data_IF_637632775665
#
_entry.id   IF_637632775665
#
_cell.length_a   1.000
_cell.length_b   1.000
_cell.length_c   1.000
_cell.angle_alpha   90.00
_cell.angle_beta   90.00
_cell.angle_gamma   90.00
#
_symmetry.space_group_name_H-M   'P 1'
#
loop_
_entity.id
_entity.type
_entity.pdbx_description
1 polymer ?
#
# COMPACT_ATOMS: atom_id res chain seq x y z
N UNK A 1 11.97 -8.46 -6.73
CA UNK A 1 12.50 -6.59 -6.86
C UNK A 1 12.50 -6.43 -8.58
N UNK A 2 11.83 -5.69 -9.43
CA UNK A 2 12.15 -5.48 -11.06
C UNK A 2 12.15 -4.15 -11.39
N UNK A 3 13.38 -3.19 -10.70
CA UNK A 3 12.84 -1.90 -10.70
C UNK A 3 13.95 -1.32 -11.58
N UNK A 4 14.69 -2.16 -11.94
CA UNK A 4 16.04 -1.21 -12.92
C UNK A 4 16.45 -2.47 -13.85
N UNK A 5 15.31 -2.32 -15.17
CA UNK A 5 16.15 -2.43 -15.93
C UNK A 5 16.43 -1.54 -16.97
N UNK A 6 17.21 -0.92 -17.09
CA UNK A 6 17.76 0.14 -18.00
C UNK A 6 17.75 0.39 -19.33
N UNK A 7 16.74 -0.78 -19.75
CA UNK A 7 16.54 -0.33 -21.82
C UNK A 7 14.91 -0.68 -21.72
N UNK A 8 13.93 0.01 -20.61
CA UNK A 8 12.96 0.48 -21.15
C UNK A 8 12.37 1.84 -20.33
N UNK A 9 13.42 3.07 -21.23
CA UNK A 9 12.90 4.38 -20.52
C UNK A 9 12.42 5.38 -21.29
N UNK A 10 11.56 4.22 -22.25
CA UNK A 10 10.44 5.43 -23.18
C UNK A 10 8.77 5.27 -21.86
N UNK A 11 8.55 5.05 -20.93
CA UNK A 11 7.20 5.21 -20.41
C UNK A 11 7.42 6.74 -19.06
N UNK A 12 7.11 7.33 -20.10
CA UNK A 12 6.75 8.70 -19.53
C UNK A 12 7.09 9.37 -18.68
N UNK A 13 8.09 10.73 -18.26
CA UNK A 13 7.84 11.16 -16.96
C UNK A 13 7.05 11.80 -16.49
N UNK A 14 5.75 11.29 -16.78
CA UNK A 14 4.40 11.60 -16.05
C UNK A 14 3.85 10.68 -15.72
N UNK A 15 3.89 9.08 -15.49
CA UNK A 15 3.75 8.17 -14.84
C UNK A 15 5.11 8.52 -13.52
N UNK A 16 5.61 8.39 -13.63
CA UNK A 16 6.53 8.44 -12.31
C UNK A 16 6.10 9.54 -11.48
N UNK A 17 5.42 10.86 -11.79
CA UNK A 17 4.95 11.33 -10.41
C UNK A 17 3.61 11.56 -9.99
N UNK A 18 3.01 10.87 -10.69
CA UNK A 18 2.09 10.01 -10.48
C UNK A 18 1.94 9.11 -9.43
N UNK A 19 2.83 7.97 -9.22
CA UNK A 19 3.59 7.10 -8.52
C UNK A 19 3.46 7.44 -7.31
N UNK A 20 4.76 8.79 -7.56
CA UNK A 20 5.27 9.01 -6.37
C UNK A 20 3.85 9.76 -5.68
N UNK A 21 3.70 10.61 -5.99
CA UNK A 21 2.15 11.53 -5.23
C UNK A 21 1.28 10.19 -4.41
N UNK A 22 1.11 9.35 -4.99
CA UNK A 22 0.17 7.86 -4.77
C UNK A 22 0.90 7.83 -3.13
N UNK A 23 2.27 7.14 -3.50
CA UNK A 23 3.04 6.76 -2.69
C UNK A 23 3.07 7.82 -0.99
N UNK A 24 3.53 9.07 -1.37
CA UNK A 24 3.27 10.08 -0.69
C UNK A 24 1.90 9.90 -0.11
N UNK A 25 0.69 10.27 -0.65
CA UNK A 25 -0.25 10.28 -0.08
C UNK A 25 -0.81 8.90 1.35
N UNK A 26 -0.57 8.07 0.41
CA UNK A 26 -0.42 7.20 1.70
C UNK A 26 0.69 6.91 2.69
N UNK A 27 1.72 7.29 2.92
CA UNK A 27 2.60 7.38 3.63
C UNK A 27 1.91 8.54 4.56
N UNK A 28 1.55 9.60 4.03
CA UNK A 28 0.80 10.97 4.54
C UNK A 28 -0.45 10.22 5.43
N UNK A 29 -1.25 9.19 4.65
CA UNK A 29 -2.01 8.96 5.83
C UNK A 29 -1.95 7.89 6.66
N UNK A 30 -0.92 6.64 6.43
CA UNK A 30 -0.45 6.37 7.50
C UNK A 30 0.61 6.84 8.62
N UNK A 31 0.91 8.35 8.60
CA UNK A 31 1.06 8.73 9.66
C UNK A 31 -0.27 9.73 10.04
N UNK A 32 -0.48 10.11 9.62
CA UNK A 32 -1.79 10.90 10.06
C UNK A 32 -2.72 10.05 10.99
N UNK A 33 -2.66 8.35 10.25
CA UNK A 33 -3.21 7.75 11.56
C UNK A 33 -2.72 7.52 13.06
N UNK A 34 -1.15 7.34 12.53
CA UNK A 34 -0.18 7.05 13.83
C UNK A 34 -0.45 8.33 14.73
N UNK A 35 -0.44 9.57 14.30
CA UNK A 35 -0.68 10.79 14.80
C UNK A 35 -1.93 10.75 16.12
N UNK A 36 -3.35 9.96 14.93
CA UNK A 36 -4.37 10.70 16.28
C UNK A 36 -4.61 9.32 17.28
N UNK A 37 -3.48 7.97 17.03
CA UNK A 37 -3.48 6.95 17.95
C UNK A 37 -2.87 7.66 18.82
N UNK A 38 -1.95 8.44 18.51
CA UNK A 38 -0.31 8.82 20.13
C UNK A 38 -1.79 9.94 21.25
N UNK A 39 -2.17 11.14 20.01
CA UNK A 39 -3.06 11.90 20.21
C UNK A 39 -4.54 11.17 21.29
N UNK A 40 -5.19 10.35 20.73
CA UNK A 40 -6.03 9.71 21.38
C UNK A 40 -5.92 8.68 22.15
N UNK A 41 -4.00 8.27 22.57
CA UNK A 41 -3.76 7.07 23.45
C UNK A 41 -3.70 8.72 24.89
N UNK A 42 -3.26 9.54 24.74
CA UNK A 42 -3.05 10.55 26.10
C UNK A 42 -4.67 10.63 26.43
N UNK A 43 -5.13 11.20 25.59
CA UNK A 43 -6.77 11.61 25.62
C UNK A 43 -7.68 10.48 26.86
N UNK A 44 -6.65 9.46 26.91
CA UNK A 44 -7.70 8.42 27.97
C UNK A 44 -6.94 8.08 28.78
N UNK A 45 -5.83 9.16 29.12
CA UNK A 45 -5.56 9.23 30.62
C UNK A 45 -6.94 9.79 31.60
N UNK A 46 -7.66 10.58 31.10
CA UNK A 46 -8.86 11.13 31.62
C UNK A 46 -10.09 11.04 31.47
N UNK A 47 -10.94 10.54 32.13
CA UNK A 47 -12.47 10.36 32.26
C UNK A 47 -12.96 11.34 31.07
N UNK A 48 -12.33 12.51 31.45
CA UNK A 48 -13.26 13.35 30.62
C UNK A 48 -13.26 13.35 29.04
N UNK A 49 -12.17 13.44 28.43
CA UNK A 49 -11.70 13.33 27.05
C UNK A 49 -11.75 11.59 26.33
N UNK A 50 -12.13 11.08 27.46
CA UNK A 50 -11.95 9.57 26.60
C UNK A 50 -13.53 9.03 25.70
N UNK A 51 -14.14 9.93 25.78
CA UNK A 51 -15.16 10.35 24.34
C UNK A 51 -14.51 10.80 23.64
N UNK A 52 -13.72 11.69 23.46
CA UNK A 52 -12.79 12.44 22.12
C UNK A 52 -11.64 11.36 21.90
N UNK A 53 -11.45 11.02 22.93
CA UNK A 53 -10.12 10.20 22.52
C UNK A 53 -10.65 8.45 21.76
N UNK A 54 -12.28 7.86 22.05
CA UNK A 54 -12.84 7.06 21.41
C UNK A 54 -12.53 6.96 19.72
N UNK A 55 -12.93 8.52 19.52
CA UNK A 55 -13.31 9.05 18.24
C UNK A 55 -11.87 9.50 17.33
N UNK A 56 -11.46 10.01 18.17
CA UNK A 56 -9.46 9.96 17.34
C UNK A 56 -8.89 8.34 16.99
N UNK A 57 -9.55 7.38 18.05
CA UNK A 57 -8.92 6.26 17.75
C UNK A 57 -9.48 5.52 16.55
N UNK A 58 -11.15 5.65 16.62
CA UNK A 58 -11.80 5.13 15.58
C UNK A 58 -11.35 5.54 14.14
N UNK A 59 -11.09 7.19 13.85
CA UNK A 59 -10.88 7.51 13.03
C UNK A 59 -9.47 7.42 12.01
N UNK A 60 -8.66 7.38 12.83
CA UNK A 60 -7.41 6.44 13.08
C UNK A 60 -7.48 5.03 12.57
N UNK A 61 -8.07 4.47 13.23
CA UNK A 61 -8.21 3.06 12.94
C UNK A 61 -8.91 2.42 11.09
N UNK A 62 -9.93 3.69 10.94
CA UNK A 62 -10.17 3.32 9.35
C UNK A 62 -9.26 4.25 8.56
N UNK A 63 -8.25 4.87 8.94
CA UNK A 63 -7.04 5.73 7.72
C UNK A 63 -6.33 4.83 7.94
N UNK A 64 -5.83 3.74 8.90
CA UNK A 64 -4.47 2.87 9.03
C UNK A 64 -5.11 1.88 8.29
N UNK A 65 -6.60 1.08 8.11
CA UNK A 65 -7.18 -0.14 7.85
C UNK A 65 -7.04 0.30 6.14
N UNK A 66 -6.72 1.30 5.40
CA UNK A 66 -7.16 1.55 3.97
C UNK A 66 -5.78 0.68 2.95
N UNK A 67 -4.55 1.18 3.50
CA UNK A 67 -2.67 0.39 2.85
C UNK A 67 -3.51 -1.11 3.01
N UNK A 68 -2.77 -1.95 3.81
CA UNK A 68 -3.74 -3.05 4.43
C UNK A 68 -4.59 -3.92 3.59
N UNK A 69 -5.94 -3.05 3.56
CA UNK A 69 -7.08 -3.38 2.61
C UNK A 69 -6.88 -3.50 0.80
N UNK A 70 -6.25 -2.49 0.55
CA UNK A 70 -5.48 -2.71 -0.67
C UNK A 70 -4.64 -3.87 -1.31
N UNK A 71 -3.29 -4.03 -0.06
CA UNK A 71 -3.00 -4.86 -0.34
C UNK A 71 -3.72 -6.55 -0.78
N UNK A 72 -4.56 -6.35 0.82
CA UNK A 72 -5.10 -8.22 0.94
C UNK A 72 -6.34 -7.94 -0.39
N UNK A 73 -6.73 -7.31 -0.42
CA UNK A 73 -8.14 -6.94 -2.04
C UNK A 73 -7.12 -7.51 -3.18
N UNK A 74 -5.81 -6.86 -3.51
CA UNK A 74 -4.87 -7.45 -4.66
C UNK A 74 -4.40 -8.69 -4.38
N UNK A 75 -3.96 -9.15 -3.22
CA UNK A 75 -3.41 -10.97 -2.90
C UNK A 75 -4.72 -11.56 -3.34
N UNK A 76 -6.05 -11.36 -2.90
CA UNK A 76 -7.10 -12.27 -3.05
C UNK A 76 -7.32 -12.33 -4.55
N UNK A 77 -7.29 -11.25 -5.17
CA UNK A 77 -7.72 -11.08 -6.75
C UNK A 77 -6.42 -11.51 -7.93
N UNK A 78 -5.31 -12.27 -7.13
CA UNK A 78 -4.47 -13.10 -7.45
C UNK A 78 -4.56 -14.50 -7.56
N UNK A 79 -4.63 -14.89 -5.98
CA UNK A 79 -5.14 -16.04 -5.89
C UNK A 79 -6.37 -16.86 -6.53
N UNK A 80 -7.39 -15.68 -7.16
CA UNK A 80 -8.44 -16.00 -7.63
C UNK A 80 -7.81 -16.33 -9.08
N UNK A 81 -7.15 -15.66 -9.81
CA UNK A 81 -6.66 -16.04 -10.87
C UNK A 81 -5.49 -17.09 -11.18
N UNK A 82 -5.46 -17.75 -10.43
CA UNK A 82 -4.34 -18.66 -9.62
C UNK A 82 -2.61 -17.94 -10.37
N UNK A 83 -2.92 -16.84 -10.19
CA UNK A 83 -1.21 -16.38 -10.67
C UNK A 83 -0.55 -15.80 -9.24
N UNK A 84 0.26 -16.81 -9.30
CA UNK A 84 1.36 -16.76 -8.20
C UNK A 84 2.13 -15.28 -8.93
N UNK A 85 2.23 -14.75 -7.78
CA UNK A 85 2.51 -13.20 -7.82
C UNK A 85 4.10 -13.33 -7.92
N UNK A 86 4.64 -14.41 -7.01
CA UNK A 86 6.18 -14.17 -7.06
C UNK A 86 6.67 -15.61 -7.83
N UNK A 87 5.64 -15.97 -8.73
CA UNK A 87 6.42 -16.87 -9.75
C UNK A 87 6.92 -16.12 -10.72
N UNK A 88 8.32 -16.66 -11.06
CA UNK A 88 9.15 -15.93 -12.33
C UNK A 88 8.73 -15.74 -13.22
N UNK A 89 8.89 -15.13 -13.88
CA UNK A 89 7.95 -14.77 -15.41
C UNK A 89 8.03 -15.70 -16.56
N UNK A 90 7.36 -16.31 -16.90
CA UNK A 90 7.40 -17.69 -17.22
C UNK A 90 8.43 -17.66 -18.80
N UNK A 91 10.15 -17.74 -18.57
CA UNK A 91 10.41 -17.64 -20.09
C UNK A 91 9.90 -18.61 -20.81
N UNK A 92 8.97 -17.96 -21.83
CA UNK A 92 8.28 -17.97 -23.09
C UNK A 92 9.94 -19.15 -23.47
N UNK A 93 9.30 -20.29 -23.70
CA UNK A 93 9.77 -21.55 -24.04
C UNK A 93 10.24 -21.36 -25.65
N UNK A 94 9.54 -20.58 -26.58
CA UNK A 94 9.72 -20.41 -27.72
C UNK A 94 11.04 -20.01 -28.10
N UNK A 95 11.45 -19.64 -27.52
CA UNK A 95 12.98 -18.87 -28.15
C UNK A 95 14.09 -20.89 -28.02
N UNK A 96 13.77 -21.69 -27.13
CA UNK A 96 14.34 -23.05 -26.98
C UNK A 96 14.07 -23.71 -28.24
N UNK A 97 13.42 -24.05 -29.07
CA UNK A 97 12.24 -24.33 -30.25
C UNK A 97 13.18 -24.15 -31.69
N UNK A 98 13.94 -23.09 -31.54
CA UNK A 98 14.71 -22.46 -33.24
C UNK A 98 16.50 -22.79 -32.68
N UNK A 99 17.25 -23.55 -32.04
CA UNK A 99 18.34 -23.81 -32.23
C UNK A 99 18.27 -25.74 -32.50
#
# INVERSE_FOLDING_TARGET
>A
MKLFDPRNHHLSARHRKIHATTELLYNFVDFLAALLFVIGSVLFFSESTTYLGTWLFLIGSILFGTRPTIKLWRELLYLREGIDPDAPPSQDTSDLRLN
#
